data_IF_170959312018
#
_entry.id   IF_170959312018
#
_cell.length_a   1.000
_cell.length_b   1.000
_cell.length_c   1.000
_cell.angle_alpha   90.00
_cell.angle_beta   90.00
_cell.angle_gamma   90.00
#
_symmetry.space_group_name_H-M   'P 1'
#
loop_
_entity.id
_entity.type
_entity.pdbx_description
1 polymer ?
#
# COMPACT_ATOMS: atom_id res chain seq x y z
N UNK A 1 -4.66 22.49 6.05
CA UNK A 1 -4.20 22.94 5.01
C UNK A 1 -2.74 22.20 5.00
N UNK A 2 -2.52 20.96 3.74
CA UNK A 2 -1.70 20.73 3.21
C UNK A 2 -1.04 21.23 2.52
N UNK A 3 -0.37 21.53 2.46
CA UNK A 3 0.84 22.27 1.00
C UNK A 3 1.45 21.15 0.04
N UNK A 4 1.12 20.51 -1.18
CA UNK A 4 1.92 20.09 -1.80
C UNK A 4 3.06 20.97 -2.51
N UNK A 5 4.19 20.52 -2.18
CA UNK A 5 5.81 21.00 -2.73
C UNK A 5 6.18 20.26 -3.81
N UNK A 6 6.61 20.83 -4.88
CA UNK A 6 6.49 20.23 -6.09
C UNK A 6 8.37 19.94 -5.99
N UNK A 7 9.00 18.44 -6.12
CA UNK A 7 9.94 17.91 -6.28
C UNK A 7 10.37 17.48 -7.89
N UNK A 8 11.32 17.56 -8.81
CA UNK A 8 11.74 17.50 -9.45
C UNK A 8 13.04 16.00 -9.60
N UNK A 9 11.97 15.00 -10.07
CA UNK A 9 13.33 13.67 -10.20
C UNK A 9 13.36 13.41 -11.37
N UNK A 10 14.00 12.22 -12.03
CA UNK A 10 14.22 11.79 -13.53
C UNK A 10 13.64 10.23 -13.22
N UNK A 11 12.55 9.81 -14.32
CA UNK A 11 12.14 8.66 -14.02
C UNK A 11 12.28 8.09 -15.75
N UNK A 12 12.81 7.11 -16.03
CA UNK A 12 12.42 6.06 -17.15
C UNK A 12 11.51 6.42 -17.76
N UNK A 13 11.89 7.18 -19.44
CA UNK A 13 10.61 7.41 -20.19
C UNK A 13 9.54 6.56 -20.36
N UNK A 14 9.60 4.96 -20.60
CA UNK A 14 9.04 4.42 -20.88
C UNK A 14 7.90 3.61 -19.35
N UNK A 15 8.53 4.12 -18.20
CA UNK A 15 7.73 3.58 -16.96
C UNK A 15 6.48 4.82 -16.77
N UNK A 16 6.79 6.25 -17.26
CA UNK A 16 6.53 7.73 -17.48
C UNK A 16 5.56 7.91 -18.14
N UNK A 17 5.50 7.22 -19.48
CA UNK A 17 4.51 6.78 -20.33
C UNK A 17 3.48 5.73 -20.32
N UNK A 18 4.15 4.59 -19.92
CA UNK A 18 2.96 3.43 -19.25
C UNK A 18 2.28 3.72 -17.82
N UNK A 19 2.74 4.47 -17.09
CA UNK A 19 1.73 5.15 -15.94
C UNK A 19 0.55 6.37 -16.73
N UNK A 20 1.38 7.18 -17.69
CA UNK A 20 0.42 8.27 -17.82
C UNK A 20 -0.94 7.69 -19.06
N UNK A 21 -0.59 6.76 -19.85
CA UNK A 21 -1.21 5.68 -20.61
C UNK A 21 -2.15 5.14 -19.54
N UNK A 22 -1.94 4.99 -18.48
CA UNK A 22 -3.27 4.20 -17.38
C UNK A 22 -3.96 5.04 -16.63
N UNK A 23 -3.28 6.07 -16.54
CA UNK A 23 -4.33 6.87 -15.88
C UNK A 23 -4.75 7.85 -15.98
N UNK A 24 -4.92 8.67 -17.78
CA UNK A 24 -5.13 9.73 -18.23
C UNK A 24 -4.47 10.81 -17.97
N UNK A 25 -5.18 11.95 -18.67
CA UNK A 25 -5.04 13.05 -18.65
C UNK A 25 -4.88 13.63 -17.04
N UNK A 26 -3.90 14.27 -16.22
CA UNK A 26 -4.27 14.83 -15.07
C UNK A 26 -3.96 14.22 -13.94
N UNK A 27 -3.96 12.94 -13.82
CA UNK A 27 -4.04 11.96 -13.30
C UNK A 27 -2.46 11.09 -12.38
N UNK A 28 -1.54 11.87 -13.68
CA UNK A 28 0.28 11.07 -13.17
C UNK A 28 0.58 11.15 -12.19
N UNK A 29 0.64 12.95 -11.76
CA UNK A 29 1.06 13.17 -10.13
C UNK A 29 0.57 12.53 -8.68
N UNK A 30 -0.92 12.25 -8.94
CA UNK A 30 -1.79 11.88 -7.76
C UNK A 30 -1.14 10.08 -7.88
N UNK A 31 -1.33 9.46 -9.30
CA UNK A 31 -1.00 8.19 -9.19
C UNK A 31 0.03 8.02 -8.62
N UNK A 32 1.42 8.86 -8.93
CA UNK A 32 2.31 8.74 -8.41
C UNK A 32 2.92 8.95 -6.74
N UNK A 33 1.98 9.64 -6.28
CA UNK A 33 1.76 10.09 -5.22
C UNK A 33 1.14 9.03 -4.00
N UNK A 34 0.47 8.10 -4.61
CA UNK A 34 -0.27 7.21 -3.96
C UNK A 34 0.23 5.73 -3.93
N UNK A 35 0.84 5.53 -5.04
CA UNK A 35 1.89 4.59 -5.17
C UNK A 35 3.10 4.79 -4.23
N UNK A 36 3.53 6.20 -4.38
CA UNK A 36 4.98 6.34 -3.38
C UNK A 36 4.49 6.13 -1.74
N UNK A 37 2.93 6.62 -1.52
CA UNK A 37 2.13 6.62 0.11
C UNK A 37 2.26 4.78 0.46
N UNK A 38 1.73 4.14 -0.53
CA UNK A 38 1.72 2.87 -0.41
C UNK A 38 3.19 1.97 -0.32
N UNK A 39 4.04 2.36 -1.02
CA UNK A 39 5.67 2.27 -0.66
C UNK A 39 5.88 2.48 0.26
N UNK A 40 6.13 3.58 0.98
CA UNK A 40 6.39 3.91 2.29
C UNK A 40 6.00 3.08 3.16
N UNK A 41 4.39 2.84 2.93
CA UNK A 41 3.46 2.34 4.01
C UNK A 41 4.10 0.70 4.37
N UNK A 42 4.35 -0.10 3.02
CA UNK A 42 4.74 -1.21 3.01
C UNK A 42 6.33 -1.36 3.48
N UNK A 43 7.19 -0.57 2.95
CA UNK A 43 8.41 -0.16 3.79
C UNK A 43 8.83 -0.37 4.94
N UNK A 44 7.23 0.35 5.94
CA UNK A 44 7.89 0.66 7.06
C UNK A 44 7.12 -0.97 7.69
N UNK A 45 5.95 -1.51 7.62
CA UNK A 45 5.23 -2.65 7.53
C UNK A 45 6.36 -4.19 7.57
N UNK A 46 6.88 -3.61 6.64
CA UNK A 46 8.30 -4.81 6.83
C UNK A 46 9.28 -4.93 7.65
N UNK A 47 9.54 -3.21 8.24
CA UNK A 47 10.46 -3.13 9.18
C UNK A 47 9.95 -3.97 10.77
N UNK A 48 8.47 -3.57 10.72
CA UNK A 48 8.08 -3.85 12.04
C UNK A 48 7.95 -5.63 11.91
N UNK A 49 7.58 -6.45 10.84
CA UNK A 49 7.59 -7.39 10.58
C UNK A 49 8.65 -8.18 11.12
N UNK A 50 9.99 -7.62 10.33
CA UNK A 50 11.07 -8.18 10.39
C UNK A 50 11.83 -8.24 12.39
N UNK A 51 11.58 -6.89 12.81
CA UNK A 51 11.36 -6.74 14.29
C UNK A 51 10.86 -7.90 15.21
N UNK A 52 9.64 -8.14 14.72
CA UNK A 52 8.79 -9.13 15.03
C UNK A 52 9.55 -10.59 14.85
N UNK A 53 9.27 -10.78 13.42
CA UNK A 53 10.16 -12.32 13.36
C UNK A 53 11.46 -12.18 14.39
N UNK A 54 12.46 -10.93 14.61
CA UNK A 54 13.13 -11.43 15.57
C UNK A 54 13.31 -12.08 17.07
N UNK A 55 12.04 -11.53 17.50
CA UNK A 55 11.95 -12.26 19.04
C UNK A 55 10.97 -13.36 19.03
N UNK A 56 10.20 -13.89 17.61
CA UNK A 56 9.02 -14.94 17.75
C UNK A 56 9.35 -16.02 16.51
N UNK A 57 8.77 -17.29 16.94
CA UNK A 57 9.02 -18.59 16.15
C UNK A 57 8.33 -18.06 14.48
N UNK A 58 8.82 -18.60 13.68
CA UNK A 58 7.74 -18.60 11.93
C UNK A 58 6.27 -19.21 12.68
N UNK A 59 5.67 -18.43 11.78
CA UNK A 59 3.94 -18.56 11.88
C UNK A 59 3.70 -19.76 11.17
N UNK A 60 2.97 -20.65 11.56
CA UNK A 60 2.38 -21.31 10.46
C UNK A 60 1.57 -20.84 9.76
N UNK A 61 1.11 -21.98 8.99
CA UNK A 61 0.61 -21.46 7.51
C UNK A 61 -0.95 -21.49 8.49
N UNK A 62 -1.27 -22.33 9.02
CA UNK A 62 -2.60 -22.57 9.81
C UNK A 62 -3.26 -21.33 10.91
N UNK A 63 -2.13 -20.36 11.45
CA UNK A 63 -1.91 -19.19 12.00
C UNK A 63 -2.30 -18.24 10.89
N UNK A 64 -1.82 -18.28 9.61
CA UNK A 64 -1.73 -17.05 9.21
C UNK A 64 -3.09 -17.16 8.43
N UNK A 65 -3.42 -18.35 7.69
CA UNK A 65 -4.80 -18.48 7.17
C UNK A 65 -5.99 -17.95 8.28
N UNK A 66 -5.96 -18.68 9.71
CA UNK A 66 -6.90 -17.74 10.62
C UNK A 66 -6.98 -16.11 11.01
N UNK A 67 -5.84 -15.87 11.21
CA UNK A 67 -5.73 -14.34 10.99
C UNK A 67 -6.23 -14.15 9.78
N UNK A 68 -6.00 -14.60 8.40
CA UNK A 68 -6.42 -13.95 7.22
C UNK A 68 -8.23 -14.29 7.54
N UNK A 69 -8.78 -15.09 7.40
CA UNK A 69 -9.92 -15.55 8.02
C UNK A 69 -10.47 -13.82 8.64
N UNK A 70 -10.00 -13.64 10.09
CA UNK A 70 -10.61 -13.22 10.90
C UNK A 70 -10.42 -11.65 10.21
N UNK A 71 -9.88 -10.82 9.58
CA UNK A 71 -9.83 -9.50 8.68
C UNK A 71 -10.54 -9.79 7.64
N UNK A 72 -10.64 -10.86 6.92
CA UNK A 72 -11.92 -10.97 6.17
C UNK A 72 -13.25 -11.08 6.83
N UNK A 73 -13.27 -11.38 7.28
CA UNK A 73 -14.63 -11.12 8.47
C UNK A 73 -15.05 -9.51 8.89
N UNK A 74 -14.10 -8.83 9.46
CA UNK A 74 -13.85 -7.66 10.07
C UNK A 74 -14.52 -7.09 8.61
N UNK A 75 -13.75 -6.79 7.57
CA UNK A 75 -14.30 -5.84 6.42
C UNK A 75 -15.60 -6.46 6.03
N UNK A 76 -16.17 -7.34 6.09
CA UNK A 76 -17.29 -7.67 5.59
C UNK A 76 -18.40 -6.90 6.65
N UNK A 77 -18.02 -6.70 7.84
CA UNK A 77 -18.47 -6.59 8.65
C UNK A 77 -19.06 -4.87 8.78
N UNK A 78 -18.03 -4.19 8.52
CA UNK A 78 -17.81 -2.78 8.07
C UNK A 78 -18.82 -2.30 6.84
N UNK A 79 -18.59 -3.09 6.34
CA UNK A 79 -19.68 -2.96 4.51
C UNK A 79 -21.66 -3.10 4.81
N UNK A 80 -21.40 -3.47 5.73
CA UNK A 80 -22.88 -3.81 6.39
C UNK A 80 -23.56 -2.93 7.19
N UNK A 81 -23.35 -1.42 7.24
CA UNK A 81 -23.17 -0.64 8.02
C UNK A 81 -23.68 0.64 7.18
N UNK A 82 -24.01 0.68 6.00
CA UNK A 82 -23.76 2.14 4.88
C UNK A 82 -25.71 1.56 4.38
N UNK A 83 -26.47 1.66 4.66
CA UNK A 83 -28.02 1.56 4.67
C UNK A 83 -28.60 2.77 4.84
#
# INVERSE_FOLDING_TARGET
MSSSKKYSISLPEDLAEAARAHVGPGGFSSYVAEALEQRVAMDKLREIVADFATNNDELTREEVEAARALLRHDHRQVGGAAA
#
